data_IF_900159123962
#
_entry.id   IF_900159123962
#
_cell.length_a   1.000
_cell.length_b   1.000
_cell.length_c   1.000
_cell.angle_alpha   90.00
_cell.angle_beta   90.00
_cell.angle_gamma   90.00
#
_symmetry.space_group_name_H-M   'P 1'
#
loop_
_entity.id
_entity.type
_entity.pdbx_description
1 polymer ?
#
# COMPACT_ATOMS: atom_id res chain seq x y z
N UNK A 1 -28.87 -0.63 -17.16
CA UNK A 1 -27.98 -1.30 -15.92
C UNK A 1 -26.81 -1.29 -16.01
N UNK A 2 -26.13 -2.07 -17.40
CA UNK A 2 -24.96 -2.09 -17.37
C UNK A 2 -24.55 -0.48 -17.98
N UNK A 3 -25.25 0.37 -18.74
CA UNK A 3 -24.51 1.70 -19.11
C UNK A 3 -24.38 2.75 -17.50
N UNK A 4 -24.73 2.22 -16.37
CA UNK A 4 -24.90 3.17 -15.57
C UNK A 4 -23.94 2.72 -14.54
N UNK A 5 -23.33 1.46 -14.51
CA UNK A 5 -21.65 0.74 -13.72
C UNK A 5 -20.95 2.06 -14.60
N UNK A 6 -20.96 1.54 -16.41
CA UNK A 6 -19.82 2.05 -17.25
C UNK A 6 -19.55 3.47 -16.76
N UNK A 7 -20.15 4.56 -16.35
CA UNK A 7 -20.34 5.75 -16.52
C UNK A 7 -19.76 6.32 -15.07
N UNK A 8 -20.25 5.21 -14.13
CA UNK A 8 -19.88 5.25 -12.21
C UNK A 8 -18.59 5.20 -12.29
N UNK A 9 -18.03 4.06 -12.76
CA UNK A 9 -16.86 3.93 -13.11
C UNK A 9 -15.71 4.88 -13.85
N UNK A 10 -16.40 5.53 -14.82
CA UNK A 10 -15.39 6.47 -15.56
C UNK A 10 -15.67 7.41 -14.81
N UNK A 11 -16.24 8.04 -13.78
CA UNK A 11 -16.33 9.08 -13.18
C UNK A 11 -15.18 8.74 -11.82
N UNK A 12 -14.84 7.69 -11.63
CA UNK A 12 -14.27 7.51 -10.54
C UNK A 12 -13.35 7.58 -10.76
N UNK A 13 -12.90 7.14 -12.08
CA UNK A 13 -11.41 7.47 -12.42
C UNK A 13 -10.78 8.67 -12.77
N UNK A 14 -12.01 9.92 -13.54
CA UNK A 14 -11.62 10.97 -13.90
C UNK A 14 -11.66 11.91 -12.68
N UNK A 15 -11.76 11.19 -11.13
CA UNK A 15 -11.69 12.36 -9.72
C UNK A 15 -10.53 11.85 -9.47
N UNK A 16 -9.97 10.90 -9.77
CA UNK A 16 -8.62 10.67 -9.35
C UNK A 16 -7.48 11.09 -10.26
N UNK A 17 -7.89 10.91 -11.49
CA UNK A 17 -7.07 11.91 -12.20
C UNK A 17 -6.53 13.38 -12.50
N UNK A 18 -7.31 14.29 -12.01
CA UNK A 18 -7.41 15.50 -11.90
C UNK A 18 -6.55 15.72 -10.45
N UNK A 19 -6.46 15.31 -9.42
CA UNK A 19 -5.73 15.33 -8.27
C UNK A 19 -4.44 14.70 -8.15
N UNK A 20 -3.67 15.22 -9.61
CA UNK A 20 -2.47 14.74 -9.74
C UNK A 20 -1.02 15.62 -10.28
N UNK A 21 -1.73 16.89 -10.51
CA UNK A 21 -1.66 17.95 -11.65
C UNK A 21 -0.74 19.01 -10.91
N UNK A 22 -0.83 18.83 -10.09
CA UNK A 22 0.55 19.64 -8.93
C UNK A 22 1.78 19.18 -9.09
N UNK A 23 2.85 20.21 -9.61
CA UNK A 23 4.07 19.78 -9.65
C UNK A 23 4.68 19.81 -8.42
N UNK A 24 5.34 18.65 -8.10
CA UNK A 24 6.22 17.60 -6.87
C UNK A 24 7.04 19.30 -6.44
N UNK A 25 6.49 20.23 -5.13
CA UNK A 25 7.06 21.05 -4.78
C UNK A 25 8.51 20.26 -3.99
N UNK A 26 9.82 20.57 -4.61
CA UNK A 26 10.99 19.95 -4.29
C UNK A 26 11.37 20.49 -3.19
N UNK A 27 10.98 20.18 -2.15
CA UNK A 27 11.11 20.62 -0.38
C UNK A 27 10.56 19.48 -0.12
N UNK A 28 10.25 18.56 0.57
CA UNK A 28 9.50 17.21 1.52
C UNK A 28 10.31 16.61 1.88
N UNK A 29 10.13 16.13 3.06
CA UNK A 29 10.40 14.90 3.74
C UNK A 29 9.80 13.98 3.53
N UNK A 30 9.27 13.66 2.62
CA UNK A 30 8.03 12.32 2.10
C UNK A 30 8.44 11.60 2.51
N UNK A 31 8.11 10.31 3.75
CA UNK A 31 8.72 9.16 4.19
C UNK A 31 9.00 8.58 2.91
N UNK A 32 10.28 8.04 2.97
CA UNK A 32 10.62 7.34 1.57
C UNK A 32 9.68 5.84 1.52
N UNK A 33 9.18 5.79 0.14
CA UNK A 33 8.01 4.60 0.05
C UNK A 33 9.19 3.16 1.05
N UNK A 34 8.73 2.35 1.49
CA UNK A 34 9.44 1.05 1.64
C UNK A 34 8.60 -0.09 1.38
N UNK A 35 9.66 -1.22 0.68
CA UNK A 35 9.34 -1.68 0.34
C UNK A 35 9.84 -3.05 0.89
N UNK A 36 9.31 -3.97 1.68
CA UNK A 36 9.74 -4.91 2.28
C UNK A 36 9.38 -6.16 1.58
N UNK A 37 10.49 -6.86 1.02
CA UNK A 37 10.40 -8.29 0.42
C UNK A 37 11.02 -9.46 0.98
N UNK A 38 9.89 -10.60 1.70
CA UNK A 38 10.97 -11.22 2.52
C UNK A 38 10.33 -12.81 1.53
N UNK A 39 11.35 -13.50 1.72
CA UNK A 39 11.14 -14.88 0.45
C UNK A 39 12.16 -15.90 1.27
N UNK A 40 11.43 -17.17 2.15
CA UNK A 40 12.08 -18.25 2.40
C UNK A 40 11.81 -19.75 2.19
N UNK A 41 12.64 -20.79 2.51
CA UNK A 41 12.16 -22.07 2.21
C UNK A 41 12.74 -22.28 3.42
N UNK A 42 11.79 -23.30 4.09
CA UNK A 42 12.30 -24.19 5.47
C UNK A 42 13.48 -24.56 5.38
N UNK A 43 14.21 -24.98 6.12
CA UNK A 43 15.84 -25.63 5.95
C UNK A 43 15.68 -27.14 5.29
N UNK A 44 14.71 -27.94 5.27
CA UNK A 44 14.71 -29.08 4.51
C UNK A 44 13.79 -29.69 3.63
N UNK A 45 13.82 -30.21 2.72
CA UNK A 45 13.19 -31.34 1.33
C UNK A 45 12.42 -31.14 1.66
N UNK A 46 10.81 -30.03 1.46
CA UNK A 46 9.89 -30.39 1.52
C UNK A 46 9.13 -29.46 2.56
N UNK A 47 9.38 -28.65 3.19
CA UNK A 47 9.05 -27.72 4.07
C UNK A 47 8.33 -26.83 3.70
N UNK A 48 8.18 -26.03 2.36
CA UNK A 48 7.16 -25.29 1.46
C UNK A 48 8.25 -24.20 1.53
N UNK A 49 7.49 -22.88 0.97
CA UNK A 49 8.38 -21.75 0.75
C UNK A 49 7.21 -20.67 0.90
N UNK A 50 7.78 -19.61 1.69
CA UNK A 50 6.88 -18.44 2.00
C UNK A 50 7.52 -17.01 1.14
N UNK A 51 6.33 -16.11 1.11
CA UNK A 51 6.41 -15.19 0.56
C UNK A 51 5.57 -14.01 1.40
N UNK A 52 6.04 -13.24 1.52
CA UNK A 52 5.65 -11.98 2.40
C UNK A 52 6.21 -10.33 1.20
N UNK A 53 5.25 -9.84 1.35
CA UNK A 53 5.35 -8.49 0.95
C UNK A 53 4.70 -7.60 1.26
N UNK A 54 5.22 -6.62 1.93
CA UNK A 54 4.79 -5.23 2.30
C UNK A 54 5.18 -3.78 1.67
N UNK A 55 4.62 -2.89 2.25
CA UNK A 55 4.90 -1.70 1.49
C UNK A 55 3.87 -0.72 1.84
N UNK A 56 4.65 0.46 2.05
CA UNK A 56 3.51 1.90 3.01
C UNK A 56 4.48 2.94 1.89
N UNK A 57 3.21 4.02 1.30
CA UNK A 57 3.84 5.24 0.32
C UNK A 57 2.83 6.40 1.04
N UNK A 58 3.67 7.17 0.99
CA UNK A 58 3.07 8.57 1.31
C UNK A 58 2.36 9.16 -0.09
N UNK A 59 0.87 9.20 -0.31
CA UNK A 59 0.22 9.88 -1.36
C UNK A 59 -0.34 11.31 -0.86
N UNK A 60 -0.41 11.98 0.16
CA UNK A 60 -0.31 13.67 0.50
C UNK A 60 0.11 13.66 1.79
N UNK A 61 0.48 14.86 1.52
CA UNK A 61 1.29 16.24 2.70
C UNK A 61 0.66 17.22 2.65
N UNK A 62 -0.17 17.99 3.90
CA UNK A 62 -0.37 19.01 3.58
C UNK A 62 0.41 20.22 3.45
N UNK A 63 0.02 21.22 3.02
CA UNK A 63 1.11 22.61 2.58
C UNK A 63 2.00 22.86 4.42
N UNK A 64 1.09 22.70 5.39
CA UNK A 64 1.56 22.82 6.40
C UNK A 64 2.53 21.87 7.59
N UNK A 65 2.55 20.71 6.54
CA UNK A 65 3.44 19.42 6.88
C UNK A 65 2.76 18.92 8.36
N UNK A 66 1.17 19.36 8.73
CA UNK A 66 0.80 18.40 9.73
C UNK A 66 -0.45 17.67 9.66
N UNK A 67 -0.47 17.38 8.34
CA UNK A 67 -1.40 16.51 8.10
C UNK A 67 -0.45 15.66 6.93
N UNK A 68 -0.71 14.11 7.11
CA UNK A 68 -0.30 12.90 5.78
C UNK A 68 -1.09 12.37 6.13
N UNK A 69 -1.10 11.47 5.10
CA UNK A 69 -1.96 10.51 4.43
C UNK A 69 -0.77 9.35 3.44
N UNK A 70 -1.17 8.22 4.25
CA UNK A 70 -0.12 7.08 3.52
C UNK A 70 -1.03 6.31 3.16
N UNK A 71 -0.86 5.03 2.14
CA UNK A 71 -1.44 4.44 1.79
C UNK A 71 0.21 2.53 2.45
N UNK A 72 -1.11 1.88 2.64
CA UNK A 72 -0.22 0.48 2.87
C UNK A 72 -0.94 -0.80 2.69
N UNK A 73 -0.01 -1.45 2.24
CA UNK A 73 -0.32 -2.88 1.63
C UNK A 73 0.72 -3.77 2.22
N UNK A 74 -0.24 -5.29 2.48
CA UNK A 74 0.72 -6.63 2.81
C UNK A 74 0.21 -7.45 1.81
N UNK A 75 1.21 -8.37 2.01
CA UNK A 75 0.56 -9.72 1.22
C UNK A 75 1.56 -10.96 1.19
N UNK A 76 0.95 -12.09 2.38
CA UNK A 76 1.77 -13.12 2.46
C UNK A 76 1.14 -14.86 2.02
N UNK A 77 1.68 -15.35 1.85
CA UNK A 77 1.40 -16.91 1.19
C UNK A 77 2.72 -17.78 1.59
N UNK A 78 2.56 -19.00 2.32
CA UNK A 78 2.97 -20.00 2.12
C UNK A 78 2.67 -21.28 1.24
N UNK A 79 3.77 -21.68 0.56
CA UNK A 79 3.25 -23.02 -0.44
C UNK A 79 3.99 -24.03 -0.10
N UNK A 80 3.16 -25.65 -0.19
CA UNK A 80 3.63 -26.75 0.15
C UNK A 80 4.03 -26.92 1.81
N UNK A 81 5.03 -27.51 2.27
CA UNK A 81 5.19 -28.19 3.54
C UNK A 81 4.12 -28.96 4.33
N UNK A 82 4.50 -30.05 4.79
CA UNK A 82 3.74 -30.77 6.07
C UNK A 82 2.51 -30.52 6.25
N UNK A 83 2.30 -29.14 6.32
CA UNK A 83 0.88 -28.36 6.67
C UNK A 83 0.21 -27.45 5.86
N UNK A 84 0.59 -27.95 4.39
CA UNK A 84 0.11 -27.64 2.74
C UNK A 84 -0.14 -25.96 2.98
N UNK A 85 -0.47 -25.47 1.80
CA UNK A 85 -0.43 -24.38 1.47
C UNK A 85 -1.70 -23.32 2.09
N UNK A 86 -0.72 -22.88 2.83
CA UNK A 86 -2.07 -21.12 3.03
C UNK A 86 -2.68 -20.72 2.27
N UNK A 87 -3.72 -20.08 2.81
CA UNK A 87 -4.89 -19.37 2.41
C UNK A 87 -3.67 -17.91 2.19
N UNK A 88 -3.65 -17.25 0.90
CA UNK A 88 -3.26 -15.93 1.15
C UNK A 88 -3.75 -14.81 1.72
N UNK A 89 -3.19 -13.98 2.70
CA UNK A 89 -3.47 -13.21 3.56
C UNK A 89 -3.16 -12.02 3.14
N UNK A 90 -4.04 -10.79 2.89
CA UNK A 90 -3.81 -9.44 1.87
C UNK A 90 -4.19 -8.31 3.49
N UNK A 91 -3.66 -7.24 3.37
CA UNK A 91 -4.22 -6.12 4.28
C UNK A 91 -3.57 -4.86 3.19
N UNK A 92 -4.79 -4.04 3.40
CA UNK A 92 -4.45 -3.07 2.61
C UNK A 92 -5.35 -1.96 3.58
N UNK A 93 -4.47 -0.34 3.37
CA UNK A 93 -5.37 0.76 4.21
C UNK A 93 -4.36 2.09 3.98
N UNK A 94 -5.20 2.90 4.66
CA UNK A 94 -4.71 4.43 5.17
C UNK A 94 -4.12 4.40 6.13
N UNK A 95 -3.30 5.18 6.34
CA UNK A 95 -2.98 5.51 7.86
C UNK A 95 -2.90 7.52 7.64
N UNK A 96 -3.75 8.01 8.50
CA UNK A 96 -3.63 9.36 8.80
C UNK A 96 -2.80 9.88 10.19
N UNK A 97 -1.55 10.70 10.03
CA UNK A 97 -0.82 11.44 10.79
C UNK A 97 -1.38 12.38 11.01
N UNK A 98 -1.14 13.15 12.25
CA UNK A 98 -1.71 14.85 12.62
C UNK A 98 -0.30 14.62 13.72
N UNK A 99 0.58 16.23 13.08
CA UNK A 99 1.31 16.71 14.08
C UNK A 99 0.83 17.98 14.53
N UNK A 100 1.34 18.01 15.82
CA UNK A 100 0.87 18.91 16.84
C UNK A 100 1.98 19.84 16.51
N UNK A 101 2.14 21.22 17.09
CA UNK A 101 2.94 22.38 16.39
C UNK A 101 3.35 22.31 18.27
N UNK A 102 4.91 22.36 18.51
CA UNK A 102 5.52 22.30 19.33
C UNK A 102 5.41 24.00 19.98
N UNK A 103 4.45 24.16 21.40
CA UNK A 103 4.83 25.47 21.66
C UNK A 103 5.65 25.90 23.06
#
# INVERSE_FOLDING_TARGET
MKATIIIGLACCFAIMSMGMSSPLPEDQTTPRPFLNLEGGGGGQRGDGFHINVQGRENVWTSDNKRHEVDLYGKYGQHYGGPGGTSPARHEFGTIYTYRFPNF
#
